data_IF_001465718563
#
_entry.id   IF_001465718563
#
_cell.length_a   1.000
_cell.length_b   1.000
_cell.length_c   1.000
_cell.angle_alpha   90.00
_cell.angle_beta   90.00
_cell.angle_gamma   90.00
#
_symmetry.space_group_name_H-M   'P 1'
#
loop_
_entity.id
_entity.type
_entity.pdbx_description
1 polymer ?
#
# COMPACT_ATOMS: atom_id res chain seq x y z
N UNK A 1 -10.08 28.48 20.41
CA UNK A 1 -10.95 27.53 19.18
C UNK A 1 -9.70 26.78 18.66
N UNK A 2 -9.97 25.06 18.75
CA UNK A 2 -9.34 24.27 18.14
C UNK A 2 -9.62 24.50 16.78
N UNK A 3 -7.73 24.90 15.96
CA UNK A 3 -8.18 24.40 14.41
C UNK A 3 -8.32 22.96 14.32
N UNK A 4 -9.62 22.69 13.70
CA UNK A 4 -9.88 21.41 12.81
C UNK A 4 -8.99 21.56 11.90
N UNK A 5 -8.19 20.53 12.28
CA UNK A 5 -7.04 20.31 10.54
C UNK A 5 -8.28 19.80 9.39
N UNK A 6 -8.35 21.05 8.55
CA UNK A 6 -8.88 20.50 7.37
C UNK A 6 -8.04 20.42 6.64
N UNK A 7 -7.72 18.73 6.66
CA UNK A 7 -7.50 17.49 6.09
C UNK A 7 -8.61 17.43 4.93
N UNK A 8 -8.71 18.15 3.71
CA UNK A 8 -8.82 17.58 2.46
C UNK A 8 -8.16 16.47 1.77
N UNK A 9 -8.24 15.02 2.85
CA UNK A 9 -7.12 13.99 3.07
C UNK A 9 -7.67 13.10 2.17
N UNK A 10 -7.07 12.80 1.25
CA UNK A 10 -7.10 11.77 0.06
C UNK A 10 -7.06 10.69 1.01
N UNK A 11 -7.93 9.81 1.71
CA UNK A 11 -7.14 8.63 2.71
C UNK A 11 -6.48 7.80 2.06
N UNK A 12 -5.00 7.86 2.87
CA UNK A 12 -4.39 6.73 2.32
C UNK A 12 -4.60 5.18 2.56
N UNK A 13 -4.99 4.69 1.43
CA UNK A 13 -5.48 3.05 1.28
C UNK A 13 -4.85 2.04 1.64
N UNK A 14 -3.63 2.93 2.10
CA UNK A 14 -2.40 2.11 2.83
C UNK A 14 -2.03 3.12 4.44
N UNK A 15 -1.39 1.86 5.36
CA UNK A 15 -1.19 2.86 6.01
C UNK A 15 0.48 2.45 6.05
N UNK A 16 1.54 3.50 6.43
CA UNK A 16 2.84 3.73 6.25
C UNK A 16 3.60 2.60 6.89
N UNK A 17 3.10 1.63 7.48
CA UNK A 17 4.21 -0.01 7.91
C UNK A 17 2.99 -0.58 6.67
N UNK A 18 2.49 -0.75 6.50
CA UNK A 18 1.83 -1.17 5.18
C UNK A 18 2.71 -1.31 3.61
N UNK A 19 2.92 0.40 3.20
CA UNK A 19 3.43 0.60 2.74
C UNK A 19 4.68 0.21 2.37
N UNK A 20 5.85 0.35 4.03
CA UNK A 20 6.82 -0.29 3.68
C UNK A 20 6.68 -1.81 3.69
N UNK A 21 5.92 -2.66 4.32
CA UNK A 21 5.98 -4.16 3.74
C UNK A 21 6.34 -4.84 3.06
N UNK A 22 5.25 -3.62 1.82
CA UNK A 22 5.08 -3.70 0.22
C UNK A 22 6.65 -3.57 -0.45
N UNK A 23 7.12 -2.56 0.43
CA UNK A 23 8.49 -1.75 -0.58
C UNK A 23 9.55 -3.26 -0.37
N UNK A 24 9.72 -3.50 1.26
CA UNK A 24 10.45 -4.82 1.50
C UNK A 24 10.21 -6.47 1.13
N UNK A 25 8.63 -6.55 0.68
CA UNK A 25 8.63 -7.46 0.01
C UNK A 25 8.99 -7.32 -1.32
N UNK A 26 8.67 -6.15 -2.12
CA UNK A 26 9.24 -6.20 -3.80
C UNK A 26 10.79 -6.60 -3.76
N UNK A 27 11.81 -5.16 -2.89
CA UNK A 27 13.14 -5.61 -2.64
C UNK A 27 13.49 -6.59 -2.15
N UNK A 28 12.82 -7.53 -1.69
CA UNK A 28 13.65 -8.76 -1.33
C UNK A 28 13.00 -9.99 -2.65
N UNK A 29 12.20 -9.54 -3.08
CA UNK A 29 11.48 -10.43 -4.80
C UNK A 29 11.87 -9.18 -5.64
N UNK A 30 12.91 -8.61 -5.95
CA UNK A 30 12.99 -7.97 -7.36
C UNK A 30 12.26 -8.53 -8.80
N UNK A 31 11.97 -9.88 -8.82
CA UNK A 31 11.46 -10.52 -9.72
C UNK A 31 9.88 -10.51 -9.75
N UNK A 32 9.25 -10.30 -8.42
CA UNK A 32 7.53 -10.47 -8.22
C UNK A 32 7.06 -9.30 -8.93
N UNK A 33 6.01 -10.04 -9.85
CA UNK A 33 5.08 -9.06 -10.65
C UNK A 33 3.87 -8.65 -9.61
N UNK A 34 3.51 -7.21 -10.25
CA UNK A 34 2.48 -6.41 -9.96
C UNK A 34 1.40 -7.49 -9.27
N UNK A 35 1.22 -8.46 -10.59
CA UNK A 35 -0.32 -9.21 -10.08
C UNK A 35 0.18 -10.02 -8.61
N UNK A 36 1.26 -10.64 -8.78
CA UNK A 36 1.13 -11.63 -7.41
C UNK A 36 1.52 -10.79 -6.39
N UNK A 37 2.26 -9.86 -6.13
CA UNK A 37 1.73 -8.65 -5.09
C UNK A 37 0.64 -8.59 -4.75
N UNK A 38 -0.41 -7.50 -5.78
CA UNK A 38 -1.82 -7.38 -5.74
C UNK A 38 -2.44 -8.88 -5.01
N UNK A 39 -2.30 -10.55 -5.08
CA UNK A 39 -2.91 -11.69 -5.17
C UNK A 39 -2.35 -11.66 -3.24
N UNK A 40 -1.00 -11.56 -3.45
CA UNK A 40 -0.46 -11.74 -1.51
C UNK A 40 -0.80 -10.59 -1.02
N UNK A 41 -0.88 -8.98 -1.21
CA UNK A 41 -2.22 -7.90 -0.47
C UNK A 41 -3.05 -8.44 0.02
N UNK A 42 -4.19 -9.06 -0.81
CA UNK A 42 -5.59 -9.72 -0.58
C UNK A 42 -5.43 -10.91 0.19
N UNK A 43 -4.16 -11.68 -0.09
CA UNK A 43 -4.13 -13.03 0.78
C UNK A 43 -3.62 -12.92 2.09
N UNK A 44 -3.18 -11.74 2.17
CA UNK A 44 -1.67 -11.34 3.73
C UNK A 44 -3.26 -10.63 4.56
N UNK A 45 -4.34 -10.88 5.27
CA UNK A 45 -4.96 -10.25 5.84
C UNK A 45 -4.67 -9.80 7.44
N UNK A 46 -3.71 -10.56 7.58
CA UNK A 46 -2.63 -9.67 8.75
C UNK A 46 -2.20 -8.25 8.85
N UNK A 47 -1.59 -8.09 7.85
CA UNK A 47 -0.85 -6.58 7.32
C UNK A 47 -1.95 -5.66 6.78
N UNK A 48 -2.53 -6.37 5.32
CA UNK A 48 -3.84 -5.71 4.85
C UNK A 48 -4.90 -6.21 5.04
N UNK A 49 -5.37 -6.10 6.18
CA UNK A 49 -6.93 -6.71 6.53
C UNK A 49 -7.62 -5.83 6.51
N UNK A 50 -7.26 -4.60 6.28
CA UNK A 50 -7.65 -2.88 5.89
C UNK A 50 -8.36 -2.60 4.42
N UNK A 51 -7.58 -4.06 3.45
CA UNK A 51 -7.69 -3.71 1.83
C UNK A 51 -8.39 -5.39 1.83
N UNK A 52 -9.49 -4.54 1.18
CA UNK A 52 -10.08 -6.11 0.17
C UNK A 52 -10.34 -6.17 -1.05
N UNK A 53 -9.77 -4.93 -1.26
CA UNK A 53 -9.41 -4.86 -2.97
C UNK A 53 -8.11 -3.60 -3.35
N UNK A 54 -7.02 -3.85 -3.82
CA UNK A 54 -6.35 -2.83 -4.60
C UNK A 54 -6.13 -3.12 -6.07
N UNK A 55 -6.31 -2.76 -6.66
CA UNK A 55 -5.60 -2.06 -7.90
C UNK A 55 -4.10 -1.87 -8.43
N UNK A 56 -3.30 -2.77 -9.04
CA UNK A 56 -2.33 -2.70 -9.67
C UNK A 56 -1.26 -1.05 -9.99
N UNK A 57 -2.42 0.14 -10.33
CA UNK A 57 -2.11 1.24 -10.24
C UNK A 57 -1.50 1.96 -8.47
N UNK A 58 -2.36 1.56 -8.08
CA UNK A 58 -2.17 2.23 -6.89
C UNK A 58 -1.03 1.54 -6.47
N UNK A 59 -0.52 0.03 -6.20
CA UNK A 59 0.57 -0.48 -6.15
C UNK A 59 1.56 0.19 -6.93
N UNK A 60 1.81 0.61 -7.90
CA UNK A 60 2.82 0.63 -8.82
C UNK A 60 3.00 2.45 -7.90
N UNK A 61 1.79 3.09 -8.09
CA UNK A 61 1.88 4.66 -7.15
C UNK A 61 3.07 4.66 -6.04
N UNK A 62 2.35 4.04 -5.21
CA UNK A 62 3.03 3.54 -4.15
C UNK A 62 4.16 3.22 -3.92
N UNK A 63 5.18 2.24 -5.02
CA UNK A 63 6.13 1.84 -5.24
C UNK A 63 7.04 3.38 -5.85
N UNK A 64 6.69 3.58 -7.14
CA UNK A 64 7.24 5.04 -7.27
C UNK A 64 7.02 6.59 -6.17
N UNK A 65 6.54 6.14 -4.97
CA UNK A 65 6.45 6.79 -3.99
C UNK A 65 7.91 7.20 -3.04
N UNK A 66 8.13 5.85 -3.08
CA UNK A 66 9.09 5.02 -2.00
C UNK A 66 10.81 4.73 -3.07
N UNK A 67 10.36 5.04 -4.39
CA UNK A 67 11.70 5.23 -4.50
C UNK A 67 12.57 6.22 -5.07
#
# INVERSE_FOLDING_TARGET
MIRRPTGGGRQRLFTEQQELALVDMVRANVAIRLHQLQSHIIADRQSFGNINTVCITTIRRMLTKHH
#
